data_IF_696649739878
#
_entry.id   IF_696649739878
#
_cell.length_a   1.000
_cell.length_b   1.000
_cell.length_c   1.000
_cell.angle_alpha   90.00
_cell.angle_beta   90.00
_cell.angle_gamma   90.00
#
_symmetry.space_group_name_H-M   'P 1'
#
loop_
_entity.id
_entity.type
_entity.pdbx_description
1 polymer ?
#
# COMPACT_ATOMS: atom_id res chain seq x y z
N UNK A 1 -13.08 -6.45 -9.40
CA UNK A 1 -13.56 -5.56 -7.73
C UNK A 1 -13.19 -6.62 -7.01
N UNK A 2 -12.14 -5.97 -5.45
CA UNK A 2 -11.66 -6.59 -4.88
C UNK A 2 -12.01 -8.20 -4.58
N UNK A 3 -11.01 -9.51 -5.05
CA UNK A 3 -11.50 -10.91 -4.72
C UNK A 3 -11.28 -10.92 -2.87
N UNK A 4 -12.46 -10.72 -2.13
CA UNK A 4 -12.56 -10.96 -0.86
C UNK A 4 -12.47 -12.31 -0.30
N UNK A 5 -11.03 -12.99 -0.27
CA UNK A 5 -11.53 -14.18 0.04
C UNK A 5 -10.60 -14.22 0.92
N UNK A 6 -11.01 -14.62 2.66
CA UNK A 6 -10.68 -14.86 3.72
C UNK A 6 -11.80 -15.85 4.02
N UNK A 7 -12.19 -17.05 3.62
CA UNK A 7 -13.15 -18.49 4.37
C UNK A 7 -11.93 -19.08 5.14
N UNK A 8 -11.93 -18.31 6.51
CA UNK A 8 -11.65 -18.82 7.77
C UNK A 8 -12.38 -19.95 8.53
N UNK A 9 -12.53 -21.15 8.05
CA UNK A 9 -13.31 -21.67 9.04
C UNK A 9 -13.47 -21.92 10.17
N UNK A 10 -14.63 -21.63 10.85
CA UNK A 10 -14.18 -21.11 12.22
C UNK A 10 -14.27 -22.20 13.06
N UNK A 11 -13.15 -22.74 13.79
CA UNK A 11 -12.59 -23.26 15.08
C UNK A 11 -12.79 -22.84 16.16
N UNK A 12 -13.78 -22.68 17.37
CA UNK A 12 -13.81 -21.25 18.62
C UNK A 12 -11.75 -22.02 19.04
N UNK A 13 -11.52 -20.55 19.60
CA UNK A 13 -11.03 -20.46 21.21
C UNK A 13 -10.96 -18.67 21.59
N UNK A 14 -12.06 -19.26 22.65
CA UNK A 14 -11.65 -18.08 23.62
C UNK A 14 -10.76 -17.55 24.46
N UNK A 15 -10.36 -16.86 23.93
CA UNK A 15 -8.94 -16.60 24.72
C UNK A 15 -8.47 -14.94 24.86
N UNK A 16 -9.07 -14.22 25.96
CA UNK A 16 -8.83 -12.78 26.32
C UNK A 16 -7.38 -12.53 25.96
N UNK A 17 -7.29 -11.29 25.29
CA UNK A 17 -6.43 -10.00 25.41
C UNK A 17 -4.82 -10.41 25.28
N UNK A 18 -5.06 -10.23 23.43
CA UNK A 18 -4.08 -9.27 22.26
C UNK A 18 -4.64 -9.49 21.37
N UNK A 19 -5.79 -8.44 21.00
CA UNK A 19 -5.67 -7.75 19.84
C UNK A 19 -3.99 -7.85 19.00
N UNK A 20 -3.68 -8.50 18.79
CA UNK A 20 -2.53 -8.79 17.95
C UNK A 20 -2.65 -7.91 16.48
N UNK A 21 -2.66 -6.42 17.02
CA UNK A 21 -3.38 -5.65 15.33
C UNK A 21 -2.00 -6.08 14.26
N UNK A 22 -2.71 -7.13 14.00
CA UNK A 22 -1.87 -7.50 12.89
C UNK A 22 -2.21 -5.92 11.68
N UNK A 23 -0.88 -5.20 12.18
CA UNK A 23 -0.67 -4.06 11.50
C UNK A 23 -0.68 -4.44 9.58
N UNK A 24 -1.85 -4.50 8.93
CA UNK A 24 -2.10 -4.78 7.68
C UNK A 24 -2.09 -2.92 7.22
N UNK A 25 -0.89 -3.15 7.28
CA UNK A 25 0.06 -2.27 6.61
C UNK A 25 0.20 -2.14 5.09
N UNK A 26 -0.42 -1.50 4.34
CA UNK A 26 0.18 -1.35 2.71
C UNK A 26 1.58 -1.24 2.98
N UNK A 27 1.55 -2.17 1.92
CA UNK A 27 3.07 -2.52 1.97
C UNK A 27 3.62 -1.26 1.34
N UNK A 28 5.08 0.26 1.52
CA UNK A 28 5.21 1.16 1.07
C UNK A 28 6.28 0.71 0.41
N UNK A 29 7.03 -0.22 0.75
CA UNK A 29 8.71 -0.31 0.52
C UNK A 29 9.15 0.21 -0.51
N UNK A 30 8.32 -0.15 -1.81
CA UNK A 30 8.22 0.58 -3.00
C UNK A 30 8.69 2.25 -2.90
N UNK A 31 7.90 2.86 -1.72
CA UNK A 31 8.11 4.40 -2.05
C UNK A 31 8.84 5.44 -0.79
N UNK A 32 9.49 6.24 -1.33
CA UNK A 32 10.27 6.88 -0.25
C UNK A 32 9.77 8.29 0.00
N UNK A 33 9.70 8.80 1.14
CA UNK A 33 8.85 10.07 1.73
C UNK A 33 10.08 10.88 1.53
N UNK A 34 9.77 12.01 0.88
CA UNK A 34 10.74 13.08 0.93
C UNK A 34 10.12 14.63 1.38
N UNK A 35 9.65 14.80 2.56
CA UNK A 35 8.65 16.13 2.90
C UNK A 35 7.61 15.97 2.97
N UNK A 36 6.55 16.48 2.45
CA UNK A 36 5.36 16.12 2.19
C UNK A 36 5.08 15.46 1.24
N UNK A 37 5.73 14.69 -0.31
CA UNK A 37 6.07 14.06 -1.46
C UNK A 37 6.51 12.70 -0.85
N UNK A 38 5.81 11.89 -1.73
CA UNK A 38 6.08 10.35 -1.68
C UNK A 38 6.66 9.81 -3.47
N UNK A 39 7.55 8.85 -3.38
CA UNK A 39 8.32 8.81 -5.18
C UNK A 39 8.18 7.31 -4.92
N UNK A 40 8.02 6.77 -5.82
CA UNK A 40 8.63 5.60 -6.18
C UNK A 40 10.11 5.30 -6.07
N UNK A 41 10.86 4.02 -5.89
CA UNK A 41 11.86 3.81 -5.87
C UNK A 41 12.39 3.49 -6.89
N UNK A 42 12.13 4.30 -7.92
CA UNK A 42 12.99 3.88 -9.11
C UNK A 42 13.74 4.49 -10.13
N UNK A 43 14.29 4.18 -11.09
CA UNK A 43 15.59 5.21 -11.91
C UNK A 43 14.08 5.81 -13.11
N UNK A 44 13.31 5.32 -13.19
CA UNK A 44 12.42 5.56 -14.10
C UNK A 44 12.07 7.20 -13.21
N UNK A 45 11.81 8.49 -14.52
CA UNK A 45 11.46 9.85 -13.96
C UNK A 45 9.54 9.74 -13.77
N UNK A 46 8.87 10.56 -12.95
CA UNK A 46 7.59 10.46 -12.84
C UNK A 46 7.32 11.14 -14.01
N UNK A 47 5.70 10.61 -14.50
CA UNK A 47 5.23 11.09 -15.81
C UNK A 47 3.54 11.58 -15.06
N UNK A 48 3.34 11.07 -13.68
CA UNK A 48 1.75 11.37 -13.20
C UNK A 48 2.21 11.99 -11.72
N UNK A 49 1.43 12.90 -11.72
CA UNK A 49 1.21 13.84 -10.02
C UNK A 49 0.28 13.49 -9.80
N UNK A 50 0.06 12.81 -8.46
CA UNK A 50 -1.70 13.25 -7.41
C UNK A 50 -1.37 13.38 -6.32
N UNK A 51 -2.19 14.83 -5.85
CA UNK A 51 -2.49 15.29 -4.59
C UNK A 51 -3.31 14.61 -3.41
N UNK A 52 -3.24 14.67 -2.94
CA UNK A 52 -4.40 14.58 -1.43
C UNK A 52 -3.89 15.47 -0.55
N UNK A 53 -4.94 16.16 -0.66
CA UNK A 53 -4.50 17.44 0.75
C UNK A 53 -3.31 18.18 0.36
N UNK A 54 -2.26 17.68 1.62
CA UNK A 54 -1.20 18.71 1.36
C UNK A 54 0.18 17.68 1.23
N UNK A 55 -0.61 16.29 0.71
CA UNK A 55 0.19 15.54 0.42
C UNK A 55 0.30 14.98 -1.10
N UNK A 56 1.72 15.39 -1.70
CA UNK A 56 1.85 14.76 -3.28
C UNK A 56 2.88 13.38 -3.38
N UNK A 57 1.90 12.61 -4.77
CA UNK A 57 2.54 11.28 -5.14
C UNK A 57 3.18 11.61 -6.20
N UNK A 58 4.16 11.18 -6.67
CA UNK A 58 5.12 11.25 -7.65
C UNK A 58 5.11 9.55 -8.43
N UNK A 59 3.85 9.49 -9.52
CA UNK A 59 4.25 8.24 -10.00
C UNK A 59 4.46 8.24 -11.44
N UNK A 60 4.66 6.93 -12.20
CA UNK A 60 5.11 6.59 -13.13
C UNK A 60 3.85 5.49 -13.31
N UNK A 61 3.52 5.72 -15.04
CA UNK A 61 2.78 4.05 -15.56
C UNK A 61 3.75 3.16 -16.51
N UNK A 62 4.06 2.45 -15.62
CA UNK A 62 5.12 1.61 -16.85
C UNK A 62 3.97 0.96 -17.96
N UNK A 63 4.16 0.41 -18.97
CA UNK A 63 3.91 0.43 -19.98
C UNK A 63 4.57 -0.67 -20.57
N UNK A 64 4.02 -1.76 -20.24
CA UNK A 64 4.47 -3.52 -20.67
C UNK A 64 4.81 -3.52 -21.82
N UNK A 65 5.58 -3.90 -22.79
CA UNK A 65 5.53 -3.28 -24.06
C UNK A 65 5.15 -4.98 -25.14
N UNK A 66 4.41 -5.10 -25.37
CA UNK A 66 3.77 -6.37 -25.88
C UNK A 66 4.35 -7.26 -27.10
#
# INVERSE_FOLDING_TARGET
>A
MWESENESVGGRDYGNGVHSTSKNGVKTDSFEQKGQSWYVATDIPSDLLVQIEDVTFHLHKVIDSL
#
